data_IF_086851508631
#
_entry.id   IF_086851508631
#
_cell.length_a   1.000
_cell.length_b   1.000
_cell.length_c   1.000
_cell.angle_alpha   90.00
_cell.angle_beta   90.00
_cell.angle_gamma   90.00
#
_symmetry.space_group_name_H-M   'P 1'
#
loop_
_entity.id
_entity.type
_entity.pdbx_description
1 polymer ?
#
# COMPACT_ATOMS: atom_id res chain seq x y z
N UNK A 1 13.50 9.89 3.42
CA UNK A 1 12.18 10.03 2.16
C UNK A 1 10.94 9.56 3.33
N UNK A 2 9.42 10.10 2.85
CA UNK A 2 8.52 9.68 3.81
C UNK A 2 7.64 9.27 2.53
N UNK A 3 6.72 7.76 3.20
CA UNK A 3 5.22 7.51 2.63
C UNK A 3 4.45 7.87 3.51
N UNK A 4 3.18 8.36 3.07
CA UNK A 4 2.48 8.39 4.03
C UNK A 4 1.26 7.77 3.01
N UNK A 5 0.42 6.53 3.17
CA UNK A 5 -0.29 5.48 3.11
C UNK A 5 -1.41 5.46 3.85
N UNK A 6 -2.44 4.28 3.18
CA UNK A 6 -3.26 3.51 4.00
C UNK A 6 -2.59 2.36 3.93
N UNK A 7 -2.46 1.10 4.94
CA UNK A 7 -2.63 -0.01 4.58
C UNK A 7 -3.83 -0.79 4.69
N UNK A 8 -4.18 -1.58 4.37
CA UNK A 8 -5.42 -2.73 4.30
C UNK A 8 -4.93 -3.90 4.92
N UNK A 9 -5.59 -4.58 5.77
CA UNK A 9 -5.46 -5.61 6.76
C UNK A 9 -6.18 -6.60 6.50
N UNK A 10 -6.40 -7.62 5.89
CA UNK A 10 -7.30 -8.64 5.80
C UNK A 10 -6.76 -10.14 6.64
N UNK A 11 -7.65 -11.27 6.87
CA UNK A 11 -7.60 -12.42 7.22
C UNK A 11 -7.81 -13.21 5.97
N UNK A 12 -7.50 -14.27 5.52
CA UNK A 12 -7.52 -15.30 4.62
C UNK A 12 -7.19 -16.79 5.52
N UNK A 13 -7.88 -17.25 6.17
CA UNK A 13 -7.82 -18.70 6.28
C UNK A 13 -7.29 -18.36 7.64
N UNK A 14 -5.80 -19.70 7.58
CA UNK A 14 -5.13 -18.69 9.01
C UNK A 14 -3.57 -17.85 8.10
N UNK A 15 -3.79 -16.88 6.97
CA UNK A 15 -2.62 -15.82 7.14
C UNK A 15 -3.67 -14.86 6.51
N UNK A 16 -2.42 -13.38 7.40
CA UNK A 16 -3.06 -12.27 7.25
C UNK A 16 -2.26 -11.42 5.88
N UNK A 17 -2.81 -10.94 5.86
CA UNK A 17 -2.40 -10.06 4.05
C UNK A 17 -2.44 -8.62 4.48
N UNK A 18 -1.65 -8.02 4.15
CA UNK A 18 -0.99 -6.48 4.00
C UNK A 18 -1.49 -6.37 2.93
N UNK A 19 -1.94 -4.88 2.40
CA UNK A 19 -2.20 -3.97 1.00
C UNK A 19 -1.81 -3.05 0.98
N UNK A 20 -1.44 -2.47 0.16
CA UNK A 20 -1.52 -0.96 -0.16
C UNK A 20 -2.08 -0.87 -1.60
N UNK A 21 -3.14 -0.63 -1.44
CA UNK A 21 -3.74 -0.76 -2.81
C UNK A 21 -3.48 0.36 -4.10
N UNK A 22 -3.49 1.32 -3.33
CA UNK A 22 -3.22 2.66 -4.09
C UNK A 22 -1.98 1.95 -5.31
N UNK A 23 -0.74 1.94 -4.49
CA UNK A 23 0.30 1.53 -5.06
C UNK A 23 0.67 -0.32 -5.58
N UNK A 24 -0.87 -1.06 -5.05
CA UNK A 24 -0.57 -2.51 -5.77
C UNK A 24 0.19 -3.38 -5.67
N UNK A 25 0.77 -3.06 -3.76
CA UNK A 25 1.18 -3.96 -3.16
C UNK A 25 1.06 -4.41 -2.04
N UNK A 26 1.39 -6.12 -1.94
CA UNK A 26 0.64 -7.00 -1.14
C UNK A 26 1.56 -7.83 -0.25
N UNK A 27 1.39 -8.29 0.76
CA UNK A 27 2.57 -9.13 1.82
C UNK A 27 1.36 -10.23 2.48
N UNK A 28 2.03 -10.98 2.88
CA UNK A 28 0.98 -11.97 3.34
C UNK A 28 2.20 -12.45 4.79
N UNK A 29 2.23 -13.13 6.18
CA UNK A 29 2.42 -13.36 7.24
C UNK A 29 1.29 -14.40 7.92
N UNK A 30 1.82 -15.18 8.95
CA UNK A 30 1.17 -16.09 9.86
C UNK A 30 0.43 -14.75 11.03
N UNK A 31 0.97 -13.53 11.04
CA UNK A 31 0.50 -12.65 12.17
C UNK A 31 0.07 -11.14 11.79
N UNK A 32 -0.83 -10.43 11.86
CA UNK A 32 -0.62 -8.82 11.29
C UNK A 32 1.02 -7.96 11.16
N UNK A 33 1.50 -8.36 12.53
CA UNK A 33 2.87 -8.08 12.60
C UNK A 33 3.84 -8.38 11.32
N UNK A 34 3.36 -9.78 10.85
CA UNK A 34 4.44 -10.48 10.07
C UNK A 34 4.01 -9.53 8.74
N UNK A 35 2.82 -9.63 8.84
CA UNK A 35 2.38 -8.98 6.89
C UNK A 35 2.79 -7.73 6.84
N UNK A 36 2.17 -7.11 8.11
CA UNK A 36 2.80 -5.48 8.19
C UNK A 36 4.63 -5.01 8.01
N UNK A 37 5.24 -6.18 8.28
CA UNK A 37 6.69 -6.11 7.83
C UNK A 37 7.25 -6.64 6.82
N UNK A 38 6.87 -7.64 6.16
CA UNK A 38 6.74 -7.90 4.65
C UNK A 38 6.65 -7.30 3.74
N UNK A 39 5.32 -6.25 4.24
CA UNK A 39 4.85 -5.49 2.95
C UNK A 39 5.66 -4.19 3.57
N UNK A 40 6.50 -3.58 4.36
CA UNK A 40 7.45 -2.54 4.14
C UNK A 40 8.82 -3.04 3.85
N UNK A 41 9.15 -3.94 3.57
CA UNK A 41 10.07 -4.77 2.64
C UNK A 41 9.79 -4.73 1.67
N UNK A 42 8.62 -5.13 0.86
CA UNK A 42 8.39 -5.23 -0.89
C UNK A 42 8.37 -3.54 -0.85
N UNK A 43 7.45 -2.65 -0.21
CA UNK A 43 7.60 -1.33 -0.45
C UNK A 43 9.05 -0.90 -0.75
N UNK A 44 10.40 -1.08 0.44
CA UNK A 44 11.63 -0.57 0.04
C UNK A 44 12.26 -1.25 -1.20
N UNK A 45 11.94 -2.75 -1.53
CA UNK A 45 12.71 -3.48 -2.52
C UNK A 45 12.47 -2.44 -3.52
N UNK A 46 10.74 -2.44 -3.81
CA UNK A 46 10.79 -1.90 -5.27
C UNK A 46 10.27 -0.35 -5.36
N UNK A 47 10.76 0.25 -4.61
CA UNK A 47 10.90 1.37 -4.41
C UNK A 47 12.53 1.70 -5.13
N UNK A 48 13.85 0.98 -4.60
CA UNK A 48 15.17 1.33 -5.05
C UNK A 48 14.80 0.45 -6.29
N UNK A 49 14.47 -0.43 -7.31
CA UNK A 49 14.39 -0.94 -8.11
C UNK A 49 13.47 -0.01 -9.17
N UNK A 50 12.55 0.89 -8.88
CA UNK A 50 11.99 2.07 -9.60
C UNK A 50 13.29 3.31 -9.51
N UNK A 51 14.04 3.37 -8.50
CA UNK A 51 14.98 4.17 -8.87
C UNK A 51 15.77 4.03 -9.67
N UNK A 52 16.46 2.88 -9.60
CA UNK A 52 17.38 2.44 -10.33
C UNK A 52 16.87 2.48 -11.86
N UNK A 53 15.94 1.95 -12.08
CA UNK A 53 15.58 2.05 -13.47
C UNK A 53 14.97 3.39 -13.84
N UNK A 54 15.07 4.10 -13.33
CA UNK A 54 14.07 5.73 -12.90
C UNK A 54 12.80 5.95 -13.54
N UNK A 55 11.59 5.13 -13.18
CA UNK A 55 10.81 5.19 -13.43
C UNK A 55 9.61 5.35 -11.69
N UNK A 56 10.84 5.40 -10.82
CA UNK A 56 10.21 5.72 -9.22
C UNK A 56 8.52 6.96 -9.57
N UNK A 57 9.21 8.01 -9.87
CA UNK A 57 8.41 9.47 -10.05
C UNK A 57 7.07 9.35 -10.66
N UNK A 58 7.21 8.39 -12.48
CA UNK A 58 6.26 8.60 -13.05
C UNK A 58 5.42 6.99 -12.19
N UNK A 59 5.83 6.32 -11.79
CA UNK A 59 5.27 4.81 -10.71
C UNK A 59 4.24 5.60 -9.88
N UNK A 60 4.78 6.79 -9.14
CA UNK A 60 3.93 7.52 -7.95
C UNK A 60 2.62 7.96 -8.56
N UNK A 61 2.65 9.21 -9.44
CA UNK A 61 2.19 9.85 -10.46
C UNK A 61 0.78 8.97 -10.58
N UNK A 62 0.99 7.72 -11.27
CA UNK A 62 0.37 7.19 -11.87
C UNK A 62 -0.48 6.24 -10.85
N UNK A 63 0.01 6.16 -9.65
CA UNK A 63 -0.51 5.45 -8.37
C UNK A 63 -1.54 6.76 -8.13
N UNK A 64 -1.57 7.82 -8.16
CA UNK A 64 -2.17 9.14 -7.63
C UNK A 64 -1.33 9.74 -6.53
N UNK A 65 -0.24 9.84 -6.65
CA UNK A 65 0.32 10.19 -5.29
C UNK A 65 1.43 11.14 -5.86
N UNK A 66 1.52 11.89 -5.00
CA UNK A 66 2.18 13.57 -4.84
C UNK A 66 3.94 13.39 -3.99
N UNK A 67 4.85 13.79 -4.78
CA UNK A 67 6.35 14.07 -3.86
C UNK A 67 6.11 15.39 -3.44
N UNK A 68 6.09 15.84 -1.90
CA UNK A 68 6.49 17.36 -1.71
C UNK A 68 7.22 17.44 -0.32
N UNK A 69 8.64 18.01 -0.47
CA UNK A 69 9.07 18.38 0.88
C UNK A 69 9.95 16.55 0.99
N UNK A 70 9.68 16.37 0.18
CA UNK A 70 10.94 14.80 0.78
C UNK A 70 9.56 13.78 1.35
N UNK A 71 8.11 14.08 1.01
CA UNK A 71 7.21 13.71 1.37
C UNK A 71 6.11 12.96 0.54
N UNK A 72 5.70 11.65 0.21
CA UNK A 72 4.88 11.27 -0.70
C UNK A 72 4.00 10.88 -0.05
N UNK A 73 2.72 11.25 -0.18
CA UNK A 73 1.46 11.20 0.00
C UNK A 73 0.26 11.22 -1.04
N UNK A 74 -0.60 10.59 -1.25
CA UNK A 74 -1.79 10.53 -1.70
C UNK A 74 -2.76 11.70 -1.85
N UNK A 75 -2.97 11.92 -3.42
CA UNK A 75 -3.85 13.03 -3.59
C UNK A 75 -5.61 12.83 -3.28
N UNK A 76 -5.60 11.65 -2.78
CA UNK A 76 -6.69 11.42 -2.26
C UNK A 76 -6.76 10.27 -1.61
N UNK A 77 -7.59 10.30 -0.25
CA UNK A 77 -7.53 9.66 1.14
C UNK A 77 -8.56 8.91 1.31
N UNK A 78 -8.19 7.65 1.56
CA UNK A 78 -9.44 6.66 2.34
C UNK A 78 -9.19 6.69 3.95
N UNK A 79 -11.03 7.40 4.36
CA UNK A 79 -11.32 8.16 5.37
C UNK A 79 -11.63 7.14 5.88
N UNK A 80 -12.51 6.00 5.76
CA UNK A 80 -12.84 4.78 6.36
C UNK A 80 -13.12 3.75 5.40
N UNK A 81 -13.69 2.89 6.81
CA UNK A 81 -13.96 1.38 5.77
C UNK A 81 -15.67 0.93 6.62
N UNK A 82 -16.26 0.61 5.85
CA UNK A 82 -17.33 0.01 6.37
C UNK A 82 -17.98 -0.95 5.88
N UNK A 83 -18.52 -2.17 6.99
CA UNK A 83 -19.30 -3.68 6.47
C UNK A 83 -20.21 -3.01 6.31
N UNK A 84 -21.20 -3.63 5.49
CA UNK A 84 -22.79 -2.88 4.60
C UNK A 84 -23.04 -4.74 4.50
N UNK A 85 -24.15 -4.82 4.84
CA UNK A 85 -25.25 -6.00 4.35
C UNK A 85 -26.42 -5.21 3.44
N UNK A 86 -26.24 -5.85 2.11
CA UNK A 86 -26.95 -5.32 1.02
C UNK A 86 -27.77 -5.84 0.39
N UNK A 87 -29.01 -5.84 0.49
CA UNK A 87 -29.98 -6.60 -0.53
C UNK A 87 -29.78 -6.18 -1.82
N UNK A 88 -29.39 -7.28 -2.94
CA UNK A 88 -29.27 -6.61 -4.31
C UNK A 88 -30.82 -7.49 -4.92
N UNK A 89 -30.93 -7.52 -5.99
CA UNK A 89 -31.94 -7.50 -6.91
C UNK A 89 -31.25 -8.83 -7.99
#
# INVERSE_FOLDING_TARGET
MILKTTIELWKKGTWCIAKIPELDFVAQGRTIEEAKSNLIEVVNIQFAEMREMGTFEDYLAECGYVIKNDIIEPESEIIGFERQILQVA
#
